data_IF_689776435465
#
_entry.id   IF_689776435465
#
_cell.length_a   1.000
_cell.length_b   1.000
_cell.length_c   1.000
_cell.angle_alpha   90.00
_cell.angle_beta   90.00
_cell.angle_gamma   90.00
#
_symmetry.space_group_name_H-M   'P 1'
#
loop_
_entity.id
_entity.type
_entity.pdbx_description
1 polymer ?
#
# COMPACT_ATOMS: atom_id res chain seq x y z
N UNK A 1 14.19 -25.30 37.76
CA UNK A 1 14.14 -23.80 36.80
C UNK A 1 12.92 -24.55 35.52
N UNK A 2 12.05 -23.83 35.87
CA UNK A 2 11.13 -23.99 34.91
C UNK A 2 10.61 -22.82 34.17
N UNK A 3 10.75 -23.39 32.68
CA UNK A 3 10.51 -22.48 31.55
C UNK A 3 9.74 -21.74 31.37
N UNK A 4 9.62 -20.20 31.05
CA UNK A 4 8.50 -19.66 31.18
C UNK A 4 7.24 -20.29 30.02
N UNK A 5 6.34 -20.25 30.13
CA UNK A 5 5.38 -20.40 29.21
C UNK A 5 5.54 -19.53 27.96
N UNK A 6 5.21 -19.96 26.76
CA UNK A 6 5.63 -18.89 25.22
C UNK A 6 4.23 -17.82 25.75
N UNK A 7 4.77 -16.74 25.77
CA UNK A 7 3.84 -15.78 25.44
C UNK A 7 3.17 -16.02 24.30
N UNK A 8 2.06 -15.31 24.12
CA UNK A 8 1.19 -15.55 22.67
C UNK A 8 2.10 -14.74 21.74
N UNK A 9 2.10 -15.14 20.75
CA UNK A 9 2.50 -14.30 19.60
C UNK A 9 1.52 -13.14 19.24
N UNK A 10 2.36 -12.12 18.86
CA UNK A 10 1.50 -10.73 18.93
C UNK A 10 1.73 -10.03 17.15
N UNK A 11 0.84 -10.74 16.90
CA UNK A 11 0.97 -10.15 15.37
C UNK A 11 0.78 -8.69 14.83
N UNK A 12 0.98 -8.11 14.52
CA UNK A 12 0.99 -6.78 13.99
C UNK A 12 1.03 -6.20 12.13
N UNK A 13 -0.17 -5.80 11.86
CA UNK A 13 -0.24 -5.85 10.33
C UNK A 13 0.58 -4.52 9.97
N UNK A 14 1.24 -3.85 9.24
CA UNK A 14 2.12 -2.82 8.81
C UNK A 14 1.97 -2.37 7.31
N UNK A 15 1.81 -3.09 6.83
CA UNK A 15 1.18 -3.16 5.28
C UNK A 15 0.60 -4.21 4.47
N UNK A 16 -0.56 -3.44 3.67
CA UNK A 16 -1.13 -4.62 3.03
C UNK A 16 -2.15 -3.96 1.36
N UNK A 17 -1.76 -4.46 0.19
CA UNK A 17 -2.19 -3.81 -1.25
C UNK A 17 -1.90 -4.49 -2.04
N UNK A 18 -2.56 -5.05 -2.62
CA UNK A 18 -3.14 -5.83 -3.99
C UNK A 18 -3.34 -4.51 -5.36
N UNK A 19 -2.31 -4.82 -6.47
CA UNK A 19 -2.73 -4.21 -8.00
C UNK A 19 -2.61 -4.93 -8.68
N UNK A 20 -3.70 -5.06 -9.72
CA UNK A 20 -3.14 -5.34 -11.03
C UNK A 20 -2.45 -4.71 -11.68
N UNK A 21 -1.87 -5.53 -12.78
CA UNK A 21 -0.45 -5.49 -13.53
C UNK A 21 -0.49 -5.49 -14.97
N UNK A 22 0.23 -4.75 -15.53
CA UNK A 22 0.33 -4.99 -17.04
C UNK A 22 1.69 -5.02 -17.15
N UNK A 23 2.46 -6.51 -16.98
CA UNK A 23 3.91 -6.59 -17.49
C UNK A 23 4.19 -7.20 -18.49
N UNK A 24 5.08 -6.28 -18.98
CA UNK A 24 5.45 -6.54 -20.74
C UNK A 24 5.90 -7.75 -21.09
N UNK A 25 6.16 -9.18 -19.83
CA UNK A 25 6.79 -10.51 -20.21
C UNK A 25 6.14 -11.28 -19.09
N UNK A 26 4.70 -10.67 -19.08
CA UNK A 26 3.93 -11.16 -17.83
C UNK A 26 4.09 -11.38 -16.51
N UNK A 27 3.83 -12.44 -15.63
CA UNK A 27 4.34 -12.95 -14.35
C UNK A 27 5.83 -13.15 -14.14
N UNK A 28 6.45 -13.22 -15.39
CA UNK A 28 7.72 -13.94 -15.46
C UNK A 28 8.48 -12.09 -14.74
N UNK A 29 7.81 -11.25 -15.59
CA UNK A 29 8.52 -9.58 -14.72
C UNK A 29 8.16 -9.24 -13.68
N UNK A 30 7.18 -9.22 -12.81
CA UNK A 30 6.93 -9.23 -11.49
C UNK A 30 7.67 -10.25 -10.55
N UNK A 31 8.22 -11.28 -11.10
CA UNK A 31 8.76 -12.58 -10.19
C UNK A 31 10.42 -12.12 -10.37
N UNK A 32 10.91 -11.12 -11.49
CA UNK A 32 12.12 -10.81 -11.70
C UNK A 32 12.26 -9.94 -11.07
N UNK A 33 11.86 -8.80 -10.60
CA UNK A 33 11.23 -7.58 -9.54
C UNK A 33 11.49 -8.13 -7.92
N UNK A 34 10.97 -9.18 -7.80
CA UNK A 34 10.92 -9.97 -6.44
C UNK A 34 11.98 -10.36 -5.93
N UNK A 35 13.06 -10.82 -7.22
CA UNK A 35 14.05 -11.42 -7.18
C UNK A 35 14.93 -10.12 -6.88
N UNK A 36 14.74 -9.57 -7.69
CA UNK A 36 15.99 -8.53 -7.45
C UNK A 36 16.06 -7.13 -5.91
N UNK A 37 14.85 -7.39 -5.50
CA UNK A 37 14.40 -7.04 -4.43
C UNK A 37 15.14 -7.89 -3.09
N UNK A 38 14.96 -9.02 -3.22
CA UNK A 38 15.32 -10.11 -2.12
C UNK A 38 16.89 -10.04 -2.65
N UNK A 39 17.41 -10.11 -3.73
CA UNK A 39 18.68 -10.01 -3.80
C UNK A 39 19.55 -8.91 -2.91
N UNK A 40 18.89 -7.41 -3.44
CA UNK A 40 19.06 -6.08 -2.89
C UNK A 40 18.99 -6.55 -1.56
N UNK A 41 18.24 -6.63 -0.85
CA UNK A 41 17.92 -7.53 0.92
C UNK A 41 18.98 -7.90 1.83
N UNK A 42 19.76 -9.38 0.66
CA UNK A 42 20.12 -10.68 1.49
C UNK A 42 21.60 -10.14 0.78
N UNK A 43 22.10 -9.36 0.14
CA UNK A 43 23.09 -9.56 -1.01
C UNK A 43 23.24 -11.15 -1.40
N UNK A 44 22.77 -11.85 -1.66
CA UNK A 44 22.54 -13.22 -2.31
C UNK A 44 21.85 -13.54 -3.62
N UNK A 45 22.73 -13.98 -4.54
CA UNK A 45 21.78 -13.85 -5.83
C UNK A 45 20.78 -14.58 -6.10
N UNK A 46 19.56 -14.33 -6.15
CA UNK A 46 18.07 -15.09 -6.35
C UNK A 46 17.54 -14.72 -7.44
N UNK A 47 17.67 -15.87 -8.27
CA UNK A 47 16.96 -15.54 -9.70
C UNK A 47 15.56 -15.93 -10.55
N UNK A 48 14.87 -15.36 -10.89
CA UNK A 48 13.22 -15.46 -11.61
C UNK A 48 13.34 -16.86 -11.83
N UNK A 49 14.77 -17.85 -12.25
CA UNK A 49 14.09 -19.42 -11.83
C UNK A 49 14.02 -19.83 -10.98
N UNK A 50 14.97 -19.73 -10.06
CA UNK A 50 15.01 -20.24 -8.82
C UNK A 50 13.64 -20.26 -7.81
N UNK A 51 13.07 -18.93 -8.45
CA UNK A 51 11.26 -18.47 -7.92
C UNK A 51 10.24 -18.79 -8.44
N UNK A 52 10.36 -19.52 -10.05
CA UNK A 52 10.00 -20.46 -10.58
C UNK A 52 9.66 -21.89 -10.84
N UNK A 53 10.90 -22.49 -10.35
CA UNK A 53 11.11 -23.49 -10.92
C UNK A 53 10.20 -24.52 -9.43
N UNK A 54 10.10 -24.37 -8.61
CA UNK A 54 9.93 -25.10 -7.39
C UNK A 54 9.51 -24.96 -6.13
N UNK A 55 8.54 -25.32 -5.85
CA UNK A 55 8.55 -24.87 -4.26
C UNK A 55 9.37 -25.48 -3.19
N UNK A 56 10.26 -24.04 -2.76
CA UNK A 56 11.05 -24.28 -1.31
C UNK A 56 11.64 -23.27 -0.82
N UNK A 57 11.76 -23.77 0.63
CA UNK A 57 12.13 -22.98 1.39
C UNK A 57 14.32 -22.55 1.09
N UNK A 58 14.53 -21.66 1.86
CA UNK A 58 15.89 -21.07 1.61
C UNK A 58 16.08 -20.61 2.62
N UNK A 59 17.23 -21.15 3.53
CA UNK A 59 17.34 -20.25 4.14
C UNK A 59 19.46 -19.01 3.86
N UNK A 60 18.93 -18.00 3.68
CA UNK A 60 19.71 -17.29 3.32
C UNK A 60 21.20 -17.03 4.36
N UNK A 61 22.25 -16.40 3.69
CA UNK A 61 23.26 -16.32 4.66
C UNK A 61 23.64 -15.42 5.39
N UNK A 62 22.60 -14.08 5.62
CA UNK A 62 22.18 -13.31 6.50
C UNK A 62 21.19 -13.91 7.48
N UNK A 63 21.01 -15.33 7.52
CA UNK A 63 20.22 -16.35 8.31
C UNK A 63 18.92 -15.68 8.26
N UNK A 64 18.29 -14.69 6.71
CA UNK A 64 16.87 -14.62 6.97
C UNK A 64 16.55 -15.77 5.92
N UNK A 65 14.59 -16.46 5.98
CA UNK A 65 14.16 -17.62 5.86
C UNK A 65 13.41 -16.85 4.44
N UNK A 66 13.24 -17.70 3.14
CA UNK A 66 12.66 -17.07 1.84
C UNK A 66 12.15 -18.78 1.70
N UNK A 67 10.81 -18.74 1.86
CA UNK A 67 9.51 -19.58 1.17
C UNK A 67 9.20 -19.43 0.21
N UNK A 68 9.08 -20.01 -0.84
CA UNK A 68 8.32 -20.28 -1.68
C UNK A 68 7.26 -21.28 -2.23
N UNK A 69 5.99 -20.85 -2.71
CA UNK A 69 4.95 -22.00 -3.04
C UNK A 69 4.68 -21.49 -3.79
N UNK A 70 4.68 -22.47 -5.29
CA UNK A 70 3.96 -22.57 -6.83
C UNK A 70 2.47 -22.90 -6.26
N UNK A 71 1.57 -22.20 -6.84
CA UNK A 71 0.35 -22.87 -7.31
C UNK A 71 0.51 -23.97 -8.56
N UNK A 72 -0.42 -24.70 -9.20
CA UNK A 72 -0.99 -25.27 -10.58
C UNK A 72 -0.08 -24.47 -11.55
N UNK A 73 0.65 -25.90 -12.23
CA UNK A 73 1.16 -24.78 -13.39
C UNK A 73 -0.03 -24.95 -14.44
N UNK A 74 0.36 -24.20 -15.46
CA UNK A 74 -0.90 -24.42 -16.67
C UNK A 74 -0.15 -25.15 -17.72
N UNK A 75 -1.48 -25.58 -19.27
CA UNK A 75 -0.51 -26.44 -19.66
C UNK A 75 0.64 -25.52 -20.48
N UNK A 76 1.38 -26.74 -20.54
CA UNK A 76 3.07 -26.39 -21.26
C UNK A 76 2.40 -25.45 -22.53
N UNK A 77 3.38 -24.34 -22.50
CA UNK A 77 3.48 -23.48 -23.46
C UNK A 77 4.07 -24.30 -24.93
N UNK A 78 4.14 -23.58 -25.74
CA UNK A 78 4.52 -24.12 -27.29
C UNK A 78 6.06 -24.32 -27.19
N UNK A 79 6.53 -24.26 -25.77
CA UNK A 79 8.35 -24.76 -25.92
C UNK A 79 8.61 -25.94 -24.54
N UNK A 80 7.38 -26.16 -24.01
CA UNK A 80 7.46 -27.20 -23.45
C UNK A 80 7.22 -26.27 -21.47
N UNK A 81 7.83 -25.57 -21.22
CA UNK A 81 7.63 -24.87 -20.27
C UNK A 81 6.35 -23.91 -19.62
N UNK A 82 6.09 -25.02 -18.87
CA UNK A 82 4.24 -24.69 -17.58
C UNK A 82 5.19 -23.61 -16.56
N UNK A 83 4.92 -22.54 -17.10
CA UNK A 83 4.83 -21.37 -15.89
C UNK A 83 3.22 -21.63 -14.85
N UNK A 84 3.53 -21.40 -13.74
CA UNK A 84 2.93 -21.72 -12.48
C UNK A 84 1.66 -20.41 -12.73
N UNK A 85 0.60 -20.81 -12.31
CA UNK A 85 -0.36 -19.68 -12.08
C UNK A 85 -0.76 -18.94 -10.93
N UNK A 86 0.57 -19.72 -10.02
CA UNK A 86 0.23 -18.64 -9.03
C UNK A 86 2.17 -18.57 -8.36
N UNK A 87 2.47 -17.45 -7.67
CA UNK A 87 3.64 -18.20 -6.89
C UNK A 87 3.53 -16.93 -5.43
N UNK A 88 3.41 -17.95 -4.27
CA UNK A 88 3.64 -17.09 -3.26
C UNK A 88 5.37 -17.18 -2.38
N UNK A 89 5.62 -15.87 -2.26
CA UNK A 89 6.73 -16.00 -1.41
C UNK A 89 6.58 -15.52 0.03
N UNK A 90 7.52 -15.85 0.87
CA UNK A 90 7.05 -15.40 2.45
C UNK A 90 8.53 -15.33 2.68
N UNK A 91 8.85 -14.03 2.96
CA UNK A 91 10.38 -13.90 3.45
C UNK A 91 10.30 -13.20 5.03
N UNK A 92 11.18 -14.07 5.95
CA UNK A 92 10.92 -13.58 7.39
C UNK A 92 12.50 -13.26 7.69
N UNK A 93 12.34 -11.96 8.52
CA UNK A 93 13.96 -11.86 9.22
C UNK A 93 13.63 -11.36 10.45
N UNK A 94 14.57 -11.36 11.48
CA UNK A 94 14.78 -10.60 12.54
C UNK A 94 15.00 -9.17 12.04
N UNK A 95 14.21 -8.08 13.29
CA UNK A 95 14.29 -7.23 13.56
C UNK A 95 15.75 -6.77 13.85
N UNK A 96 16.48 -5.82 13.24
CA UNK A 96 17.94 -5.61 13.97
C UNK A 96 17.70 -5.07 15.03
N UNK A 97 16.90 -4.44 15.75
CA UNK A 97 16.81 -3.80 17.07
C UNK A 97 16.08 -4.45 18.33
N UNK A 98 15.03 -5.13 17.57
CA UNK A 98 14.31 -5.89 18.50
C UNK A 98 14.33 -7.36 18.50
N UNK A 99 15.50 -8.40 19.05
CA UNK A 99 15.88 -9.18 19.37
C UNK A 99 14.11 -10.06 19.39
N UNK A 100 13.01 -9.89 19.76
CA UNK A 100 12.19 -10.69 20.02
C UNK A 100 11.10 -10.64 18.87
N UNK A 101 11.37 -9.50 17.44
CA UNK A 101 10.57 -9.02 16.66
C UNK A 101 11.16 -9.84 15.55
N UNK A 102 10.24 -10.32 14.93
CA UNK A 102 10.56 -10.78 13.38
C UNK A 102 9.61 -10.20 12.28
N UNK A 103 10.17 -9.89 11.40
CA UNK A 103 9.47 -9.08 9.71
C UNK A 103 9.00 -10.05 8.95
N UNK A 104 7.64 -10.27 8.73
CA UNK A 104 7.32 -11.27 7.55
C UNK A 104 6.64 -10.46 6.45
N UNK A 105 7.54 -10.45 5.37
CA UNK A 105 7.22 -10.14 4.25
C UNK A 105 6.18 -11.18 3.03
N UNK A 106 4.86 -11.43 3.24
CA UNK A 106 4.51 -12.07 1.84
C UNK A 106 3.97 -11.68 0.63
N UNK A 107 4.25 -12.00 -0.69
CA UNK A 107 4.36 -11.30 -1.75
C UNK A 107 3.34 -12.80 -2.78
N UNK A 108 2.47 -12.33 -2.87
CA UNK A 108 1.59 -13.26 -3.72
C UNK A 108 1.22 -12.71 -5.30
N UNK A 109 1.35 -13.39 -6.19
CA UNK A 109 1.23 -12.95 -7.52
C UNK A 109 0.85 -13.92 -8.25
N UNK A 110 -0.19 -13.61 -8.90
CA UNK A 110 -1.15 -14.49 -9.69
C UNK A 110 -1.53 -13.80 -11.13
N UNK A 111 -0.96 -15.01 -11.91
CA UNK A 111 -1.46 -14.73 -13.54
C UNK A 111 -3.02 -14.85 -13.76
N UNK A 112 -3.51 -13.69 -14.90
CA UNK A 112 -4.61 -14.23 -15.45
C UNK A 112 -5.30 -15.34 -16.20
N UNK A 113 -5.64 -16.01 -17.19
CA UNK A 113 -5.21 -17.01 -18.11
C UNK A 113 -4.72 -16.96 -19.38
N UNK A 114 -4.48 -16.35 -19.59
CA UNK A 114 -3.74 -15.05 -20.97
C UNK A 114 -2.49 -14.67 -20.84
N UNK A 115 -2.35 -14.59 -18.98
CA UNK A 115 -0.91 -13.78 -18.64
C UNK A 115 -0.38 -12.43 -19.23
N UNK A 116 -1.70 -12.07 -19.73
CA UNK A 116 -1.17 -10.41 -19.75
C UNK A 116 -1.75 -9.47 -18.31
N UNK A 117 -2.52 -10.04 -17.55
CA UNK A 117 -2.50 -9.23 -16.19
C UNK A 117 -2.22 -10.02 -15.02
N UNK A 118 -1.47 -9.56 -14.60
CA UNK A 118 -1.17 -10.27 -13.32
C UNK A 118 -1.09 -9.26 -11.85
N UNK A 119 -1.88 -10.33 -10.97
CA UNK A 119 -2.33 -9.32 -9.65
C UNK A 119 -1.29 -10.16 -8.95
N UNK A 120 -0.93 -8.64 -7.91
CA UNK A 120 0.12 -8.70 -7.14
C UNK A 120 -0.17 -8.22 -6.04
N UNK A 121 0.07 -8.63 -4.74
CA UNK A 121 -0.14 -8.57 -3.81
C UNK A 121 0.91 -8.54 -2.77
N UNK A 122 1.01 -7.91 -1.52
CA UNK A 122 1.92 -7.58 -0.83
C UNK A 122 1.47 -7.56 0.54
N UNK A 123 1.97 -8.56 1.31
CA UNK A 123 1.45 -8.25 2.77
C UNK A 123 2.73 -8.00 3.98
N UNK A 124 3.34 -7.08 4.97
CA UNK A 124 4.03 -6.84 5.26
C UNK A 124 3.38 -6.99 7.09
N UNK A 125 3.88 -7.39 7.86
CA UNK A 125 3.36 -7.87 9.46
C UNK A 125 5.19 -7.93 10.59
N UNK A 126 4.66 -8.06 11.34
CA UNK A 126 5.89 -7.85 12.04
C UNK A 126 5.12 -8.91 13.50
N UNK A 127 5.84 -10.30 13.99
CA UNK A 127 5.43 -10.94 15.10
C UNK A 127 6.16 -10.61 15.81
N UNK A 128 5.70 -10.18 17.10
CA UNK A 128 6.60 -9.89 18.72
C UNK A 128 6.62 -11.31 19.04
N UNK A 129 7.37 -11.97 19.38
CA UNK A 129 7.48 -13.38 20.69
C UNK A 129 7.42 -12.62 22.07
N UNK A 130 7.60 -11.76 22.37
CA UNK A 130 7.56 -11.02 24.06
C UNK A 130 7.05 -9.39 23.64
N UNK A 131 6.42 -8.95 24.50
CA UNK A 131 6.18 -7.68 24.33
C UNK A 131 6.90 -6.44 24.20
N UNK A 132 6.92 -5.99 22.73
CA UNK A 132 8.00 -5.20 22.49
C UNK A 132 8.14 -3.75 22.83
N UNK A 133 9.21 -3.41 22.66
CA UNK A 133 9.57 -2.03 23.32
C UNK A 133 9.23 -0.68 22.92
N UNK A 134 8.91 -0.52 21.54
CA UNK A 134 8.81 0.13 20.62
C UNK A 134 7.70 -0.56 19.55
N UNK A 135 6.48 0.19 19.01
CA UNK A 135 5.49 -0.10 18.07
C UNK A 135 6.33 0.03 16.81
N UNK A 136 6.34 -1.27 15.88
CA UNK A 136 6.52 -0.72 14.36
C UNK A 136 6.15 0.01 13.76
N UNK A 137 6.51 0.62 13.24
CA UNK A 137 6.56 2.14 12.02
C UNK A 137 5.72 1.63 10.62
N UNK A 138 4.71 2.19 10.41
CA UNK A 138 3.84 1.94 9.21
C UNK A 138 4.21 2.45 7.98
N UNK A 139 4.81 1.72 6.98
CA UNK A 139 5.34 2.30 5.84
C UNK A 139 4.93 1.15 4.79
N UNK A 140 5.41 1.73 3.87
CA UNK A 140 5.48 1.14 2.48
C UNK A 140 6.49 0.56 1.96
N UNK A 141 6.54 -1.05 2.20
CA UNK A 141 7.77 -1.88 1.59
C UNK A 141 8.56 -1.28 0.18
N UNK A 142 9.71 -0.86 -0.18
CA UNK A 142 10.50 -0.67 -0.99
C UNK A 142 9.97 -1.62 -2.62
N UNK A 143 9.73 -2.96 -2.18
CA UNK A 143 9.29 -4.06 -3.53
C UNK A 143 8.13 -3.08 -4.12
N UNK A 144 7.11 -2.60 -3.42
CA UNK A 144 6.41 -1.67 -3.94
C UNK A 144 6.77 -0.60 -5.22
N UNK A 145 7.65 -0.09 -4.98
CA UNK A 145 8.03 0.98 -5.75
C UNK A 145 8.31 0.38 -7.20
N UNK A 146 9.87 -0.51 -7.22
CA UNK A 146 10.33 -1.19 -8.10
C UNK A 146 9.30 -1.75 -9.22
N UNK A 147 7.87 -2.66 -8.20
CA UNK A 147 6.85 -3.72 -9.03
C UNK A 147 6.39 -2.35 -9.31
N UNK A 148 6.10 -1.41 -9.35
CA UNK A 148 4.97 -0.14 -9.71
C UNK A 148 6.09 0.32 -10.83
N UNK A 149 6.72 1.08 -10.95
CA UNK A 149 7.82 1.42 -11.99
C UNK A 149 8.30 0.34 -13.07
N UNK A 150 8.47 -0.40 -13.00
CA UNK A 150 8.89 -1.80 -13.87
C UNK A 150 7.27 -2.62 -14.96
N UNK A 151 6.70 -2.76 -13.80
CA UNK A 151 5.40 -3.68 -14.11
C UNK A 151 3.78 -3.07 -14.54
N UNK A 152 3.99 -1.74 -14.95
CA UNK A 152 2.62 -0.77 -14.93
C UNK A 152 1.02 -1.49 -14.72
N UNK A 153 0.84 -0.48 -13.05
CA UNK A 153 -0.34 -0.62 -12.41
C UNK A 153 -1.35 -0.43 -14.05
N UNK A 154 -2.25 -1.36 -13.80
CA UNK A 154 -3.67 -0.71 -14.97
C UNK A 154 -3.97 0.21 -14.49
N UNK A 155 -4.65 1.14 -15.65
CA UNK A 155 -5.08 2.64 -15.10
C UNK A 155 -6.31 2.67 -14.06
N UNK A 156 -7.15 1.67 -14.19
CA UNK A 156 -8.28 2.12 -13.32
C UNK A 156 -7.50 2.20 -11.37
N UNK A 157 -6.67 1.88 -11.61
CA UNK A 157 -5.48 1.64 -10.17
C UNK A 157 -5.90 2.54 -8.82
N UNK A 158 -5.93 2.48 -8.10
CA UNK A 158 -6.44 3.86 -7.11
C UNK A 158 -5.08 4.50 -6.64
N UNK A 159 -5.12 6.03 -6.70
CA UNK A 159 -3.66 6.67 -6.03
C UNK A 159 -3.12 6.49 -7.59
N UNK A 160 -3.32 6.08 -8.67
CA UNK A 160 -2.38 5.91 -9.88
C UNK A 160 -2.02 7.32 -10.40
N UNK A 161 -3.50 8.41 -10.02
CA UNK A 161 -2.76 10.35 -10.70
C UNK A 161 -3.77 10.62 -9.25
N UNK A 162 -2.93 11.73 -9.82
CA UNK A 162 -3.17 12.85 -8.71
C UNK A 162 -4.58 13.57 -9.87
N UNK A 163 -5.84 13.73 -9.12
CA UNK A 163 -6.93 14.14 -9.96
C UNK A 163 -6.75 15.63 -9.51
N UNK A 164 -7.16 16.31 -10.84
CA UNK A 164 -7.69 17.60 -9.65
C UNK A 164 -9.06 17.60 -9.24
N UNK A 165 -9.23 18.27 -7.84
CA UNK A 165 -10.40 19.18 -7.80
C UNK A 165 -10.76 20.52 -7.98
N UNK A 166 -11.62 20.02 -8.65
CA UNK A 166 -12.32 22.16 -9.77
C UNK A 166 -13.63 22.00 -9.32
N UNK A 167 -14.74 23.13 -9.45
CA UNK A 167 -15.99 23.08 -9.23
C UNK A 167 -16.79 22.66 -10.49
N UNK A 168 -15.91 22.16 -11.72
CA UNK A 168 -16.55 20.89 -12.69
C UNK A 168 -16.57 19.74 -12.05
N UNK A 169 -15.50 19.43 -11.70
CA UNK A 169 -15.05 18.33 -11.00
C UNK A 169 -15.68 17.44 -9.89
N UNK A 170 -16.23 18.43 -8.95
CA UNK A 170 -16.72 18.68 -7.79
C UNK A 170 -17.98 17.56 -7.37
N UNK A 171 -19.12 17.66 -8.81
CA UNK A 171 -20.15 17.04 -8.51
C UNK A 171 -19.82 15.51 -8.83
N UNK A 172 -19.06 15.33 -9.51
CA UNK A 172 -18.47 13.67 -9.66
C UNK A 172 -18.33 13.30 -8.80
N UNK A 173 -17.00 14.15 -8.05
CA UNK A 173 -16.44 13.90 -6.57
C UNK A 173 -17.40 13.46 -5.76
N UNK A 174 -18.31 13.78 -5.35
CA UNK A 174 -19.66 13.70 -4.46
C UNK A 174 -20.43 12.99 -4.47
N UNK A 175 -20.58 12.09 -6.40
CA UNK A 175 -21.31 10.93 -6.32
C UNK A 175 -20.24 9.80 -6.14
N UNK A 176 -18.62 10.06 -6.13
CA UNK A 176 -17.85 8.58 -6.29
C UNK A 176 -17.57 8.48 -4.55
N UNK A 177 -18.10 9.93 -3.52
CA UNK A 177 -18.26 9.58 -2.28
C UNK A 177 -18.95 8.54 -2.08
N UNK A 178 -19.89 9.38 -2.25
CA UNK A 178 -21.29 9.08 -2.08
C UNK A 178 -22.16 7.11 -2.34
N UNK A 179 -21.25 6.58 -3.92
CA UNK A 179 -20.86 5.34 -3.88
C UNK A 179 -20.93 4.45 -2.89
N UNK A 180 -21.94 3.21 -2.80
CA UNK A 180 -21.91 2.17 -1.92
C UNK A 180 -20.80 1.18 -2.41
N UNK A 181 -20.75 1.17 -3.95
CA UNK A 181 -19.94 0.55 -4.35
C UNK A 181 -18.41 0.52 -4.26
N UNK A 182 -18.23 2.23 -3.43
CA UNK A 182 -16.48 2.32 -3.61
C UNK A 182 -16.27 1.35 -2.24
N UNK A 183 -15.18 0.72 -3.00
CA UNK A 183 -13.73 -0.16 -1.89
C UNK A 183 -12.90 0.53 -1.05
N UNK A 184 -12.45 1.59 -1.62
CA UNK A 184 -11.12 2.44 -1.41
C UNK A 184 -11.99 3.72 -0.97
N UNK A 185 -10.65 4.07 0.22
CA UNK A 185 -10.59 5.78 0.67
C UNK A 185 -10.76 6.52 -0.60
N UNK A 186 -11.24 8.06 0.00
CA UNK A 186 -10.91 9.25 -1.00
C UNK A 186 -9.99 10.28 -0.30
N UNK A 187 -8.62 10.56 -0.68
CA UNK A 187 -7.84 11.48 0.11
C UNK A 187 -8.11 12.94 -0.56
N UNK A 188 -8.51 13.95 -0.28
CA UNK A 188 -8.93 15.06 -0.24
C UNK A 188 -7.74 16.21 -0.15
N UNK A 189 -6.60 16.72 -0.91
CA UNK A 189 -5.71 17.18 -0.38
C UNK A 189 -6.34 18.95 -0.77
N UNK A 190 -5.98 19.76 -0.09
CA UNK A 190 -5.71 20.95 0.17
C UNK A 190 -4.51 21.68 0.38
N UNK A 191 -3.86 22.65 -0.88
CA UNK A 191 -2.10 22.74 -0.60
C UNK A 191 -2.50 24.23 -1.16
N UNK A 192 -1.87 24.99 -0.37
CA UNK A 192 -1.68 26.11 0.08
C UNK A 192 -1.12 27.19 -0.38
N UNK A 193 -0.46 27.61 -1.48
CA UNK A 193 0.71 28.37 -1.91
C UNK A 193 1.52 29.03 -1.13
N UNK A 194 1.62 29.14 0.12
CA UNK A 194 2.73 29.79 0.96
C UNK A 194 4.30 28.90 0.81
N UNK A 195 5.09 29.53 -0.16
CA UNK A 195 6.84 29.48 -0.28
C UNK A 195 7.32 27.78 0.29
N UNK A 196 6.72 26.90 1.01
CA UNK A 196 6.81 25.83 1.19
C UNK A 196 5.36 24.87 1.48
N UNK A 197 5.03 24.09 0.64
CA UNK A 197 3.91 23.75 0.97
C UNK A 197 4.26 22.39 1.74
N UNK A 198 3.27 22.37 2.76
CA UNK A 198 3.30 21.77 3.81
C UNK A 198 2.82 20.30 3.72
N UNK A 199 2.65 19.93 2.11
CA UNK A 199 2.69 18.61 1.68
C UNK A 199 3.11 18.42 -0.02
N UNK A 200 4.43 17.30 -0.19
CA UNK A 200 4.54 16.85 -1.26
C UNK A 200 3.15 15.93 -1.32
N UNK A 201 2.59 16.22 -2.71
CA UNK A 201 1.25 15.65 -2.72
C UNK A 201 2.12 14.53 -3.86
N UNK A 202 2.73 14.21 -4.30
CA UNK A 202 3.58 13.37 -5.62
C UNK A 202 4.11 11.96 -5.00
N UNK A 203 5.01 12.47 -3.57
CA UNK A 203 5.43 11.81 -2.61
C UNK A 203 4.01 11.04 -1.91
N UNK A 204 2.99 11.55 -1.48
CA UNK A 204 1.84 11.32 -0.76
C UNK A 204 1.19 10.32 -1.75
N UNK A 205 0.90 11.15 -3.30
CA UNK A 205 0.59 10.00 -3.95
C UNK A 205 1.15 8.39 -4.21
N UNK A 206 2.63 8.39 -4.51
CA UNK A 206 3.27 7.01 -4.80
C UNK A 206 3.59 6.58 -3.15
N UNK A 207 3.03 7.11 -1.50
CA UNK A 207 2.89 5.85 -0.67
C UNK A 207 1.45 5.66 -0.61
N UNK A 208 0.17 6.20 -1.54
CA UNK A 208 -0.75 5.79 -1.55
C UNK A 208 -1.44 4.93 -2.50
N UNK A 209 -1.01 4.65 -3.31
CA UNK A 209 -0.92 4.08 -4.30
C UNK A 209 -1.10 2.67 -4.31
N UNK A 210 -2.35 2.42 -5.07
CA UNK A 210 -4.03 1.25 -4.58
C UNK A 210 -3.80 1.08 -3.38
N UNK A 211 -4.46 1.85 -2.79
CA UNK A 211 -4.89 2.13 -1.01
C UNK A 211 -6.10 3.52 -1.27
N UNK A 212 -5.61 4.60 -2.05
CA UNK A 212 -6.46 5.56 -1.59
C UNK A 212 -6.70 6.25 -3.17
N UNK A 213 -8.17 6.61 -3.28
CA UNK A 213 -7.81 7.82 -4.71
C UNK A 213 -7.32 9.26 -4.07
N UNK A 214 -6.45 9.88 -4.54
CA UNK A 214 -5.94 11.10 -4.46
C UNK A 214 -6.95 12.10 -5.62
N UNK A 215 -7.12 13.35 -4.42
CA UNK A 215 -7.37 14.61 -5.21
C UNK A 215 -7.05 15.58 -4.62
N UNK A 216 -6.70 16.64 -5.61
CA UNK A 216 -5.68 18.09 -5.05
C UNK A 216 -6.91 19.18 -5.51
N UNK A 217 -7.05 19.95 -4.52
CA UNK A 217 -7.90 20.77 -4.99
C UNK A 217 -6.88 21.84 -5.48
N UNK A 218 -7.07 22.30 -6.97
CA UNK A 218 -6.40 23.06 -7.46
C UNK A 218 -6.99 24.91 -7.30
N UNK A 219 -5.32 25.41 -7.82
CA UNK A 219 -5.56 26.94 -7.10
C UNK A 219 -6.18 27.72 -7.63
N UNK A 220 -6.50 27.84 -8.63
CA UNK A 220 -7.67 28.98 -9.24
C UNK A 220 -9.78 27.94 -8.84
N UNK A 221 -9.68 27.20 -7.85
CA UNK A 221 -10.61 26.67 -7.07
C UNK A 221 -11.46 27.79 -6.12
N UNK A 222 -12.25 28.63 -6.05
CA UNK A 222 -12.85 29.22 -4.93
C UNK A 222 -13.68 27.95 -3.90
N UNK A 223 -12.77 28.23 -2.90
CA UNK A 223 -12.90 26.85 -2.19
C UNK A 223 -14.26 27.02 -1.26
N UNK A 224 -14.88 28.54 -1.30
CA UNK A 224 -16.17 28.62 -0.76
C UNK A 224 -17.52 27.71 -1.89
N UNK A 225 -17.15 28.17 -2.96
CA UNK A 225 -17.98 27.66 -4.23
C UNK A 225 -17.89 26.13 -4.04
N UNK A 226 -16.63 25.60 -3.73
CA UNK A 226 -16.71 23.78 -3.70
C UNK A 226 -17.10 23.30 -2.24
N UNK A 227 -17.41 24.64 -1.20
CA UNK A 227 -17.87 23.80 -0.17
C UNK A 227 -19.27 23.54 -0.28
N UNK A 228 -19.74 24.19 -0.95
CA UNK A 228 -21.30 24.57 -1.28
C UNK A 228 -22.15 23.28 -2.08
N UNK A 229 -20.86 23.11 -2.75
CA UNK A 229 -21.45 21.63 -4.01
C UNK A 229 -20.72 20.36 -3.18
N UNK A 230 -20.00 20.19 -2.09
CA UNK A 230 -19.24 18.85 -1.53
C UNK A 230 -20.20 18.84 0.11
N UNK A 231 -20.63 19.95 0.23
CA UNK A 231 -20.92 20.25 1.84
C UNK A 231 -19.62 20.32 3.07
N UNK A 232 -19.92 20.64 3.75
CA UNK A 232 -18.87 20.89 5.06
C UNK A 232 -18.05 19.34 5.87
N UNK A 233 -18.61 18.26 5.49
CA UNK A 233 -18.06 17.04 5.75
C UNK A 233 -17.06 16.81 4.59
N UNK A 234 -17.49 16.94 3.43
CA UNK A 234 -16.53 16.55 1.81
C UNK A 234 -15.44 17.42 1.67
N UNK A 235 -15.69 18.23 2.42
CA UNK A 235 -15.19 19.97 2.11
C UNK A 235 -13.11 19.74 2.70
N UNK A 236 -12.28 20.67 1.52
CA UNK A 236 -10.93 20.69 2.46
C UNK A 236 -10.31 22.14 2.04
N UNK A 237 -9.82 22.46 2.94
CA UNK A 237 -9.13 24.07 2.62
C UNK A 237 -8.39 24.38 3.88
N UNK A 238 -7.13 25.38 3.59
CA UNK A 238 -6.25 25.59 4.45
C UNK A 238 -5.24 24.62 4.63
N UNK A 239 -4.59 24.05 3.44
CA UNK A 239 -3.33 22.69 3.50
C UNK A 239 -3.71 21.64 4.73
N UNK A 240 -5.25 21.31 4.60
CA UNK A 240 -5.79 20.06 5.35
C UNK A 240 -5.66 19.19 4.71
N UNK A 241 -5.90 18.01 5.28
CA UNK A 241 -6.08 16.50 3.98
C UNK A 241 -7.54 16.30 4.78
N UNK A 242 -8.06 15.60 3.70
CA UNK A 242 -9.42 15.07 4.12
C UNK A 242 -9.50 13.52 3.57
N UNK A 243 -9.67 12.44 4.54
CA UNK A 243 -10.17 10.70 4.49
C UNK A 243 -11.44 11.43 4.21
N UNK A 244 -12.16 10.40 3.29
CA UNK A 244 -13.96 9.94 2.86
C UNK A 244 -13.40 8.51 3.20
N UNK A 245 -14.00 7.57 3.65
CA UNK A 245 -14.16 6.53 3.86
C UNK A 245 -15.00 5.43 3.03
N UNK A 246 -14.95 4.66 2.60
CA UNK A 246 -16.17 3.59 1.90
C UNK A 246 -17.29 3.84 2.86
N UNK A 247 -18.40 3.40 2.80
CA UNK A 247 -19.26 3.20 3.31
C UNK A 247 -19.75 1.84 4.16
N UNK A 248 -19.60 1.85 5.03
CA UNK A 248 -19.18 0.55 5.79
C UNK A 248 -20.84 -0.48 5.82
N UNK A 249 -21.08 -1.43 6.13
CA UNK A 249 -22.56 -1.90 6.30
C UNK A 249 -23.23 -1.16 7.72
N UNK A 250 -24.88 -0.84 7.23
CA UNK A 250 -25.06 -0.51 8.71
C UNK A 250 -25.19 1.06 8.75
N UNK A 251 -24.17 1.62 8.14
CA UNK A 251 -23.49 3.54 8.50
C UNK A 251 -24.78 3.81 7.33
N UNK A 252 -25.51 5.25 7.88
CA UNK A 252 -25.76 6.56 7.18
C UNK A 252 -25.61 6.99 5.80
N UNK A 253 -23.92 7.00 5.92
CA UNK A 253 -23.48 7.28 4.97
C UNK A 253 -21.63 7.51 5.32
N UNK A 254 -21.16 7.96 4.43
CA UNK A 254 -19.60 7.89 4.74
C UNK A 254 -19.06 8.88 5.44
N UNK A 255 -18.60 7.99 6.21
CA UNK A 255 -17.37 8.77 7.38
C UNK A 255 -16.14 9.65 6.55
N UNK A 256 -15.82 11.21 7.88
CA UNK A 256 -14.57 11.47 7.03
C UNK A 256 -13.72 11.95 8.11
N UNK A 257 -12.62 12.11 8.39
CA UNK A 257 -11.50 12.79 9.04
C UNK A 257 -10.76 13.58 8.43
N UNK A 258 -10.79 14.52 9.05
CA UNK A 258 -9.59 16.04 8.79
C UNK A 258 -8.45 15.73 9.27
N UNK A 259 -7.70 16.05 8.63
CA UNK A 259 -5.89 16.18 9.26
C UNK A 259 -5.50 17.42 9.28
N UNK A 260 -5.01 18.39 9.64
CA UNK A 260 -5.15 19.82 9.98
C UNK A 260 -3.20 20.06 9.96
N UNK A 261 -2.84 21.16 9.77
CA UNK A 261 -1.03 21.22 9.63
C UNK A 261 -1.16 22.15 10.93
N UNK A 262 -1.49 22.61 11.31
CA UNK A 262 -2.04 23.16 12.80
C UNK A 262 -3.00 22.72 13.55
N UNK A 263 -2.98 22.39 14.73
CA UNK A 263 -3.93 21.64 15.65
C UNK A 263 -3.26 23.06 17.07
N UNK A 264 -4.80 23.73 17.83
CA UNK A 264 -4.26 24.88 18.75
C UNK A 264 -3.63 24.24 19.83
N UNK A 265 -2.65 25.08 20.17
CA UNK A 265 -2.18 25.24 21.33
C UNK A 265 -0.51 23.99 20.89
N UNK A 266 -0.34 23.49 19.46
CA UNK A 266 0.47 22.53 18.86
C UNK A 266 1.72 23.39 18.14
N UNK A 267 3.40 22.84 17.85
CA UNK A 267 3.65 23.43 16.64
C UNK A 267 3.03 23.08 15.77
N UNK A 268 3.48 23.56 14.63
CA UNK A 268 2.61 23.38 12.87
C UNK A 268 3.56 21.98 12.90
N UNK A 269 2.55 21.50 12.09
CA UNK A 269 3.04 20.05 11.68
C UNK A 269 4.22 19.97 9.81
N UNK A 270 5.66 19.53 10.59
CA UNK A 270 5.91 19.24 8.78
C UNK A 270 5.25 18.74 7.55
N UNK A 271 5.93 18.80 7.15
CA UNK A 271 5.23 18.61 5.36
C UNK A 271 5.48 16.51 5.62
N UNK A 272 6.74 15.94 6.09
CA UNK A 272 6.65 14.65 6.34
C UNK A 272 6.03 14.24 7.35
N UNK A 273 5.94 14.82 8.27
CA UNK A 273 4.41 14.84 9.88
C UNK A 273 3.33 14.88 8.92
N UNK A 274 2.88 15.18 8.14
CA UNK A 274 1.84 15.24 7.33
C UNK A 274 1.25 13.64 6.35
N UNK A 275 2.67 13.54 6.00
CA UNK A 275 2.73 12.21 4.97
C UNK A 275 2.79 11.30 6.10
N UNK A 276 3.41 11.12 7.04
CA UNK A 276 3.54 9.87 8.06
C UNK A 276 1.93 9.81 8.58
N UNK A 277 1.63 10.75 8.96
CA UNK A 277 -0.11 10.65 9.63
C UNK A 277 -1.25 10.35 8.98
N UNK A 278 -1.02 10.65 7.49
CA UNK A 278 -1.73 9.99 6.30
C UNK A 278 -2.03 8.86 5.95
N UNK A 279 -0.89 8.50 5.42
CA UNK A 279 -0.12 6.86 5.56
C UNK A 279 -0.48 6.10 6.76
N UNK A 280 -0.38 6.67 7.75
CA UNK A 280 -0.66 5.72 8.91
C UNK A 280 -2.55 5.29 8.98
N UNK A 281 -2.90 6.48 9.21
CA UNK A 281 -4.70 6.95 9.00
C UNK A 281 -5.50 5.80 7.57
N UNK A 282 -4.49 6.02 6.97
CA UNK A 282 -5.07 4.67 5.71
C UNK A 282 -4.68 3.39 5.84
N UNK A 283 -3.46 3.00 6.50
CA UNK A 283 -3.08 1.57 6.47
C UNK A 283 -3.83 1.04 7.90
N UNK A 284 -4.18 1.95 9.09
CA UNK A 284 -5.13 1.47 9.79
C UNK A 284 -6.58 1.33 10.05
N UNK A 285 -7.33 2.01 8.98
CA UNK A 285 -8.47 1.89 8.41
C UNK A 285 -8.60 0.98 6.96
N UNK A 286 -7.62 0.42 6.64
CA UNK A 286 -7.62 -0.32 5.49
C UNK A 286 -7.48 -1.86 5.55
N UNK A 287 -6.05 -1.99 7.25
CA UNK A 287 -5.96 -3.51 7.59
C UNK A 287 -7.57 -3.32 8.41
N UNK A 288 -8.27 -2.77 8.97
CA UNK A 288 -9.41 -3.19 10.07
C UNK A 288 -10.75 -3.16 8.62
N UNK A 289 -10.80 -3.35 7.86
CA UNK A 289 -11.75 -3.43 6.68
C UNK A 289 -11.94 -4.92 5.76
N UNK A 290 -10.16 -5.45 6.06
CA UNK A 290 -10.09 -6.50 6.07
C UNK A 290 -10.59 -8.12 6.79
#
# INVERSE_FOLDING_TARGET
>A
MTSPLPGALKTTHIYSNSLWLEPEKGMASVVSEVSAWVEWKTSEPVTEYDLLERSRGYVLGDGSELVVELGDCAEQDSLGRGLPKSVKLTYIHDDRKIPTRQWVTEVKIKRDERDYFSNFKVDLHVVDSAPATKPPILTRPRLMVNVVESCRPVGSTPGLFTRPLTLNSAKKLLSDILSHERKQPIVIVSSNWSMDPPLDVERMRVQLLGMAELYQVTEETDGWALANILGDDYSCYGDAIRFVWPVTRGEDGPKSTILLPNRKGEAPRTALEMERLAVSLVLREGITAL
#
